data_IF_221509932636
#
_entry.id   IF_221509932636
#
_cell.length_a   1.000
_cell.length_b   1.000
_cell.length_c   1.000
_cell.angle_alpha   90.00
_cell.angle_beta   90.00
_cell.angle_gamma   90.00
#
_symmetry.space_group_name_H-M   'P 1'
#
loop_
_entity.id
_entity.type
_entity.pdbx_description
1 polymer ?
#
# COMPACT_ATOMS: atom_id res chain seq x y z
N UNK A 1 -21.05 -9.52 2.92
CA UNK A 1 -20.96 -8.81 3.58
C UNK A 1 -19.75 -7.70 3.57
N UNK A 2 -20.00 -6.55 4.17
CA UNK A 2 -19.04 -5.30 4.31
C UNK A 2 -18.67 -5.60 5.62
N UNK A 3 -17.44 -6.29 5.61
CA UNK A 3 -16.37 -6.51 6.89
C UNK A 3 -15.86 -4.78 7.49
N UNK A 4 -15.45 -4.66 7.01
CA UNK A 4 -14.78 -2.44 7.16
C UNK A 4 -13.98 -2.17 5.68
N UNK A 5 -13.79 -1.19 5.94
CA UNK A 5 -13.89 0.29 5.28
C UNK A 5 -12.44 0.95 5.81
N UNK A 6 -11.31 1.09 4.98
CA UNK A 6 -10.25 1.84 5.35
C UNK A 6 -9.86 2.96 4.61
N UNK A 7 -9.54 4.43 4.64
CA UNK A 7 -9.23 5.07 3.90
C UNK A 7 -8.01 5.81 3.99
N UNK A 8 -7.05 5.97 3.58
CA UNK A 8 -5.60 6.99 4.00
C UNK A 8 -5.09 7.91 2.98
N UNK A 9 -4.62 8.80 3.73
CA UNK A 9 -4.10 9.98 2.74
C UNK A 9 -2.46 9.70 3.25
N UNK A 10 -1.51 9.98 1.90
CA UNK A 10 -0.05 10.13 2.31
C UNK A 10 0.57 11.51 1.46
N UNK A 11 1.29 12.46 1.84
CA UNK A 11 1.44 13.81 1.20
C UNK A 11 2.92 13.23 0.08
N UNK A 12 2.83 13.03 -1.02
CA UNK A 12 4.03 12.62 -2.07
C UNK A 12 5.42 13.77 -1.79
N UNK A 13 5.46 14.36 -1.41
CA UNK A 13 6.52 15.22 -0.33
C UNK A 13 7.23 14.24 0.82
N UNK A 14 6.83 13.76 1.10
CA UNK A 14 7.19 13.27 2.69
C UNK A 14 7.70 12.00 1.82
N UNK A 15 6.97 11.58 0.83
CA UNK A 15 7.32 10.18 0.22
C UNK A 15 8.85 10.26 -0.70
N UNK A 16 8.72 11.70 -1.46
CA UNK A 16 10.20 12.00 -2.12
C UNK A 16 11.26 12.10 -1.19
N UNK A 17 10.85 12.84 0.00
CA UNK A 17 12.01 12.98 0.96
C UNK A 17 12.58 11.21 1.49
N UNK A 18 11.80 10.33 1.64
CA UNK A 18 12.01 9.10 1.93
C UNK A 18 13.02 8.09 1.05
N UNK A 19 12.78 8.20 -0.32
CA UNK A 19 12.85 7.60 -1.03
C UNK A 19 14.48 8.23 -1.25
N UNK A 20 14.52 9.39 -1.35
CA UNK A 20 16.22 10.32 -1.29
C UNK A 20 16.76 9.75 -0.76
N UNK A 21 16.63 9.32 0.63
CA UNK A 21 17.42 8.81 1.44
C UNK A 21 17.60 7.38 1.45
N UNK A 22 17.52 6.69 0.56
CA UNK A 22 17.85 5.64 -0.27
C UNK A 22 16.43 4.57 0.24
N UNK A 23 16.47 3.22 0.08
CA UNK A 23 16.48 2.11 0.35
C UNK A 23 15.56 1.17 1.69
N UNK A 24 16.19 1.90 2.77
CA UNK A 24 15.56 1.35 3.94
C UNK A 24 14.44 1.49 4.12
N UNK A 25 13.67 1.72 4.29
CA UNK A 25 11.99 2.44 4.27
C UNK A 25 11.57 1.57 3.43
N UNK A 26 11.95 1.91 2.36
CA UNK A 26 11.11 0.74 0.90
C UNK A 26 11.36 -1.00 1.58
N UNK A 27 12.36 -1.27 2.13
CA UNK A 27 12.70 -2.95 2.26
C UNK A 27 11.69 -3.33 3.33
N UNK A 28 11.76 -2.60 4.23
CA UNK A 28 11.06 -2.49 5.75
C UNK A 28 9.80 -2.57 4.89
N UNK A 29 8.85 -1.77 4.39
CA UNK A 29 8.15 -1.31 4.39
C UNK A 29 6.83 -2.54 2.97
N UNK A 30 8.09 -2.62 2.14
CA UNK A 30 7.51 -3.60 1.00
C UNK A 30 7.90 -4.91 0.71
N UNK A 31 6.73 -6.16 0.71
CA UNK A 31 7.11 -7.24 0.33
C UNK A 31 7.90 -7.83 -0.75
N UNK A 32 9.05 -8.24 -0.50
CA UNK A 32 10.02 -9.06 -1.77
C UNK A 32 8.89 -8.73 -3.12
N UNK A 33 8.23 -9.61 -3.13
CA UNK A 33 7.42 -9.08 -4.77
C UNK A 33 7.08 -7.50 -5.16
N UNK A 34 6.95 -7.02 -4.03
CA UNK A 34 6.87 -5.62 -4.46
C UNK A 34 7.88 -4.74 -4.34
N UNK A 35 8.88 -5.19 -3.42
CA UNK A 35 10.18 -4.60 -4.01
C UNK A 35 10.78 -4.91 -5.38
N UNK A 36 10.32 -5.65 -5.95
CA UNK A 36 11.14 -5.56 -7.05
C UNK A 36 10.43 -4.49 -7.89
N UNK A 37 8.98 -4.95 -7.94
CA UNK A 37 8.44 -3.81 -8.72
C UNK A 37 9.31 -2.60 -8.61
N UNK A 38 9.13 -2.10 -7.37
CA UNK A 38 9.73 -1.14 -6.61
C UNK A 38 11.35 -0.61 -7.49
N UNK A 39 12.14 -1.21 -7.91
CA UNK A 39 13.47 -1.37 -8.29
C UNK A 39 13.49 -1.21 -9.74
N UNK A 40 12.32 -1.50 -10.61
CA UNK A 40 12.29 -1.38 -11.79
C UNK A 40 11.97 -0.04 -11.97
N UNK A 41 11.32 1.01 -11.12
CA UNK A 41 10.95 2.28 -11.14
C UNK A 41 11.82 3.43 -11.13
N UNK A 42 11.96 4.60 -11.34
CA UNK A 42 12.59 5.91 -11.54
C UNK A 42 11.64 6.46 -11.26
N UNK A 43 12.29 8.27 -10.64
CA UNK A 43 11.61 9.35 -10.34
C UNK A 43 10.55 9.19 -9.74
N UNK A 44 9.32 9.56 -10.33
CA UNK A 44 7.91 10.32 -10.09
C UNK A 44 6.85 8.85 -9.75
N UNK A 45 7.12 8.27 -10.44
CA UNK A 45 6.60 6.82 -11.04
C UNK A 45 7.15 5.66 -9.27
N UNK A 46 8.38 6.06 -8.72
CA UNK A 46 8.75 5.68 -8.10
C UNK A 46 8.44 5.98 -6.53
N UNK A 47 8.55 6.93 -6.05
CA UNK A 47 8.04 7.86 -5.51
C UNK A 47 5.92 7.21 -5.31
N UNK A 48 5.57 7.73 -6.03
CA UNK A 48 4.00 7.37 -5.96
C UNK A 48 3.68 5.86 -5.89
N UNK A 49 4.31 4.91 -6.53
CA UNK A 49 4.74 3.85 -5.86
C UNK A 49 4.72 3.43 -4.55
N UNK A 50 5.78 3.75 -4.16
CA UNK A 50 6.23 3.27 -2.74
C UNK A 50 4.87 4.19 -1.58
N UNK A 51 4.74 5.19 -1.76
CA UNK A 51 3.52 5.89 -1.28
C UNK A 51 2.20 5.25 -1.45
N UNK A 52 2.11 4.37 -2.81
CA UNK A 52 0.44 3.87 -2.51
C UNK A 52 0.31 2.89 -2.00
N UNK A 53 1.48 1.94 -1.97
CA UNK A 53 1.58 0.53 -1.35
C UNK A 53 1.67 0.93 -0.36
N UNK A 54 2.35 1.85 0.62
CA UNK A 54 2.50 2.09 2.12
C UNK A 54 1.14 2.52 2.52
N UNK A 55 0.44 2.96 1.57
CA UNK A 55 -1.05 4.04 2.35
C UNK A 55 -2.21 2.77 1.76
N UNK A 56 -1.82 1.78 1.22
CA UNK A 56 -2.67 0.79 1.24
C UNK A 56 -2.85 0.03 2.31
N UNK A 57 -1.70 -0.52 3.24
CA UNK A 57 -1.21 -0.91 4.08
C UNK A 57 -2.13 -0.20 5.03
N UNK A 58 -1.50 1.05 5.15
CA UNK A 58 -2.09 1.53 6.41
C UNK A 58 -3.96 1.68 6.15
N UNK A 59 -4.44 1.68 4.80
CA UNK A 59 -6.17 1.80 4.72
C UNK A 59 -6.23 0.38 4.83
N UNK A 60 -5.79 -0.83 4.91
CA UNK A 60 -6.32 -2.00 4.87
C UNK A 60 -5.99 -2.51 6.27
N UNK A 61 -5.46 -1.61 7.58
CA UNK A 61 -5.31 -1.77 8.77
C UNK A 61 -6.55 -0.77 9.53
N UNK A 62 -7.11 -0.31 8.87
CA UNK A 62 -7.85 0.71 9.40
C UNK A 62 -9.22 -0.18 9.08
N UNK A 63 -9.36 -1.05 8.03
CA UNK A 63 -10.49 -1.75 7.65
C UNK A 63 -10.42 -2.96 8.09
N UNK A 64 -9.31 -3.51 9.25
CA UNK A 64 -9.20 -4.33 9.92
C UNK A 64 -9.91 -4.12 11.32
N UNK A 65 -9.37 -2.57 11.17
CA UNK A 65 -9.86 -2.24 12.53
C UNK A 65 -8.71 -2.03 13.90
N UNK A 66 -7.56 -2.94 13.44
CA UNK A 66 -6.64 -2.51 14.67
C UNK A 66 -5.25 -1.93 14.54
N UNK A 67 -5.19 -1.36 12.79
CA UNK A 67 -3.77 -0.66 13.03
C UNK A 67 -2.95 -1.30 13.00
N UNK A 68 -1.75 -0.93 12.01
CA UNK A 68 -0.20 -1.51 11.77
C UNK A 68 0.46 -1.43 13.23
N UNK A 69 1.19 -2.99 13.17
CA UNK A 69 1.96 -3.29 14.97
C UNK A 69 2.05 -4.30 15.10
N UNK A 70 1.54 -4.49 16.12
CA UNK A 70 2.18 -6.08 16.56
C UNK A 70 1.20 -7.33 15.56
N UNK A 71 0.45 -7.40 15.60
CA UNK A 71 -0.54 -8.25 14.59
C UNK A 71 -0.65 -8.22 13.34
N UNK A 72 -0.53 -6.82 12.98
CA UNK A 72 -0.40 -6.64 11.78
C UNK A 72 0.78 -6.04 11.15
N UNK A 73 1.95 -6.58 10.11
CA UNK A 73 2.92 -5.93 10.06
C UNK A 73 2.82 -5.34 8.22
N UNK A 74 3.27 -4.55 8.25
CA UNK A 74 3.28 -4.13 6.83
C UNK A 74 3.61 -4.85 5.80
N UNK A 75 4.30 -6.09 6.13
CA UNK A 75 4.65 -7.12 5.03
C UNK A 75 3.29 -8.44 4.66
N UNK A 76 2.41 -7.80 5.79
CA UNK A 76 1.62 -9.28 5.71
C UNK A 76 0.28 -9.06 4.53
N UNK A 77 0.48 -7.21 4.04
CA UNK A 77 -0.06 -6.94 3.43
C UNK A 77 0.75 -7.01 1.87
N UNK A 78 -0.14 -7.04 0.62
CA UNK A 78 0.61 -7.65 -1.36
C UNK A 78 -0.06 -6.90 -1.75
N UNK A 79 0.55 -5.76 -2.85
CA UNK A 79 -0.36 -5.18 -3.52
C UNK A 79 0.30 -4.83 -5.26
N UNK A 80 -0.15 -6.03 -5.72
CA UNK A 80 1.01 -5.77 -6.96
C UNK A 80 -0.48 -5.75 -8.23
N UNK A 81 0.26 -5.09 -9.50
CA UNK A 81 -0.71 -5.26 -10.65
C UNK A 81 -1.25 -6.39 -11.17
N UNK A 82 -2.16 -6.28 -11.87
CA UNK A 82 -2.91 -7.60 -12.54
C UNK A 82 -2.38 -7.47 -13.88
N UNK A 83 -2.80 -8.05 -15.14
CA UNK A 83 -2.67 -7.63 -16.02
C UNK A 83 -3.19 -6.87 -17.26
N UNK A 84 -4.12 -6.29 -16.20
CA UNK A 84 -4.60 -4.98 -16.46
C UNK A 84 -4.14 -4.09 -16.11
N UNK A 85 -3.54 -3.93 -15.30
CA UNK A 85 -2.83 -2.62 -14.56
C UNK A 85 -3.76 -2.48 -13.50
N UNK A 86 -4.66 -3.26 -12.59
CA UNK A 86 -5.52 -3.01 -11.76
C UNK A 86 -4.77 -3.20 -10.32
N UNK A 87 -4.86 -2.92 -9.48
CA UNK A 87 -3.73 -3.14 -7.92
C UNK A 87 -4.94 -4.21 -7.56
N UNK A 88 -4.06 -5.68 -7.14
CA UNK A 88 -4.89 -6.85 -6.38
C UNK A 88 -3.86 -6.71 -4.84
N UNK A 89 -4.63 -6.45 -4.26
CA UNK A 89 -4.33 -6.83 -2.67
C UNK A 89 -4.77 -7.71 -1.94
N UNK A 90 -3.56 -8.69 -1.36
CA UNK A 90 -3.94 -10.12 -1.00
C UNK A 90 -3.07 -9.99 0.67
N UNK A 91 -3.65 -10.94 1.44
CA UNK A 91 -3.42 -10.70 3.04
C UNK A 91 -3.36 -12.45 3.90
N UNK A 92 -2.61 -12.71 4.22
CA UNK A 92 -3.17 -13.98 5.18
C UNK A 92 -3.98 -13.71 6.13
N UNK A 93 -4.03 -12.25 6.77
CA UNK A 93 -4.94 -12.22 7.61
C UNK A 93 -5.98 -11.76 8.09
N UNK A 94 -6.48 -11.82 6.39
CA UNK A 94 -8.18 -12.04 6.10
C UNK A 94 -8.51 -12.70 5.38
N UNK A 95 -9.56 -13.45 6.03
CA UNK A 95 -10.42 -14.08 5.05
C UNK A 95 -11.91 -13.57 4.46
N UNK A 96 -11.56 -13.30 3.22
CA UNK A 96 -12.80 -12.94 2.13
C UNK A 96 -12.28 -11.96 1.34
N UNK A 97 -13.02 -11.08 0.60
CA UNK A 97 -12.51 -10.57 -0.33
C UNK A 97 -11.55 -9.33 -0.02
N UNK A 98 -10.37 -8.79 -0.73
CA UNK A 98 -9.80 -7.36 -0.64
C UNK A 98 -10.02 -6.54 -2.23
N UNK A 99 -10.89 -5.46 -1.45
CA UNK A 99 -11.05 -4.23 -2.56
C UNK A 99 -10.01 -3.23 -2.35
N UNK A 100 -9.12 -2.79 -2.96
CA UNK A 100 -8.35 -2.00 -3.03
C UNK A 100 -8.43 -1.08 -4.47
N UNK A 101 -8.13 0.69 -4.21
CA UNK A 101 -8.39 1.64 -4.74
C UNK A 101 -7.10 2.29 -4.51
N UNK A 102 -6.55 3.16 -5.71
CA UNK A 102 -5.05 4.39 -5.43
C UNK A 102 -5.38 5.32 -6.21
N UNK A 103 -6.02 6.50 -6.04
CA UNK A 103 -5.48 7.88 -6.80
C UNK A 103 -4.44 8.99 -6.16
N UNK A 104 -3.87 9.16 -7.08
CA UNK A 104 -2.78 10.46 -6.98
C UNK A 104 -2.83 11.43 -7.53
N UNK A 105 -2.35 12.72 -7.27
CA UNK A 105 -2.05 14.46 -7.75
C UNK A 105 -0.84 14.61 -7.30
N UNK A 106 -0.67 15.44 -7.78
CA UNK A 106 0.90 15.94 -7.31
C UNK A 106 1.58 16.46 -5.83
N UNK A 107 0.43 16.39 -4.97
CA UNK A 107 0.41 16.67 -3.48
C UNK A 107 -0.23 15.52 -2.80
N UNK A 108 -0.79 14.78 -3.24
CA UNK A 108 -1.07 13.15 -1.90
C UNK A 108 -1.83 12.10 -3.03
N UNK A 109 -1.48 11.50 -2.40
CA UNK A 109 -1.99 9.65 -2.51
C UNK A 109 -2.83 9.66 -1.69
N UNK A 110 -4.04 8.97 -2.38
CA UNK A 110 -5.28 8.36 -1.35
C UNK A 110 -5.73 6.82 -1.59
N UNK A 111 -5.82 6.38 -0.93
CA UNK A 111 -5.89 5.02 -0.97
C UNK A 111 -7.58 4.62 -0.15
N UNK A 112 -8.08 3.24 -0.82
CA UNK A 112 -9.31 2.94 -0.07
C UNK A 112 -8.79 1.49 -0.09
N UNK A 113 -9.26 0.47 0.82
CA UNK A 113 -9.42 -1.00 1.28
C UNK A 113 -11.12 -0.95 1.68
N UNK A 114 -11.59 -2.43 1.13
CA UNK A 114 -13.16 -2.49 1.60
C UNK A 114 -12.77 -4.16 1.89
N UNK A 115 -12.94 -4.27 2.90
CA UNK A 115 -12.82 -5.82 3.12
C UNK A 115 -14.03 -6.57 3.36
N UNK A 116 -14.55 -7.85 2.74
CA UNK A 116 -15.96 -8.06 2.14
C UNK A 116 -15.92 -10.00 2.81
N UNK A 117 -16.74 -10.14 3.11
CA UNK A 117 -16.68 -11.41 3.62
C UNK A 117 -18.23 -11.88 3.09
#
# INVERSE_FOLDING_TARGET
MIYGVGIDAVEVERVAKIVAKGDGFAKKALTPNEFAQYQKMSGKRKVEYLGGRFSIKESFSKAMGTGLGKDLGLQDVETLWDENGHPITTSTKFEGKIWSSITHDNHEIVTLVVLEK
#
